data_IF_301034540790
#
_entry.id   IF_301034540790
#
_cell.length_a   1.000
_cell.length_b   1.000
_cell.length_c   1.000
_cell.angle_alpha   90.00
_cell.angle_beta   90.00
_cell.angle_gamma   90.00
#
_symmetry.space_group_name_H-M   'P 1'
#
loop_
_entity.id
_entity.type
_entity.pdbx_description
1 polymer ?
#
# COMPACT_ATOMS: atom_id res chain seq x y z
N UNK A 1 -59.78 42.86 24.08
CA UNK A 1 -59.44 41.64 23.46
C UNK A 1 -57.80 41.46 22.73
N UNK A 2 -57.54 40.65 23.98
CA UNK A 2 -56.58 39.58 24.31
C UNK A 2 -56.58 38.66 23.47
N UNK A 3 -56.12 38.06 22.64
CA UNK A 3 -54.94 36.92 23.65
C UNK A 3 -54.23 36.51 23.16
N UNK A 4 -53.39 36.21 24.01
CA UNK A 4 -51.81 35.91 24.62
C UNK A 4 -51.48 34.47 24.27
N UNK A 5 -50.23 34.25 24.07
CA UNK A 5 -49.23 32.95 24.40
C UNK A 5 -48.42 32.76 23.39
N UNK A 6 -46.94 33.07 23.58
CA UNK A 6 -46.22 32.92 24.89
C UNK A 6 -46.17 31.12 25.20
N UNK A 7 -44.85 30.69 24.68
CA UNK A 7 -44.09 29.63 25.81
C UNK A 7 -42.95 29.17 25.50
N UNK A 8 -42.45 29.67 26.80
CA UNK A 8 -41.09 29.83 26.98
C UNK A 8 -40.55 28.43 27.61
N UNK A 9 -39.52 27.96 27.67
CA UNK A 9 -38.40 27.48 28.71
C UNK A 9 -38.56 25.57 28.08
N UNK A 10 -36.99 24.71 27.80
CA UNK A 10 -36.86 23.54 27.70
C UNK A 10 -35.63 22.79 28.26
N UNK A 11 -34.95 23.89 28.83
CA UNK A 11 -33.40 23.22 28.96
C UNK A 11 -33.10 22.02 30.05
N UNK A 12 -32.70 20.92 29.44
CA UNK A 12 -32.71 19.76 30.09
C UNK A 12 -31.75 18.62 30.15
N UNK A 13 -30.59 19.07 30.48
CA UNK A 13 -29.65 17.77 30.36
C UNK A 13 -29.81 16.61 31.60
N UNK A 14 -30.03 15.77 30.92
CA UNK A 14 -29.94 14.31 31.94
C UNK A 14 -29.09 13.41 31.73
N UNK A 15 -28.22 13.38 32.25
CA UNK A 15 -27.11 12.17 32.90
C UNK A 15 -27.85 11.49 33.70
N UNK A 16 -27.61 10.04 34.16
CA UNK A 16 -27.41 9.05 34.21
C UNK A 16 -28.66 7.97 34.35
N UNK A 17 -28.00 7.04 34.25
CA UNK A 17 -28.00 5.49 35.07
C UNK A 17 -29.23 4.74 34.53
N UNK A 18 -28.42 3.51 33.70
CA UNK A 18 -28.72 2.57 33.63
C UNK A 18 -27.62 1.35 33.56
N UNK A 19 -26.74 1.00 34.86
CA UNK A 19 -25.94 -0.07 35.00
C UNK A 19 -26.45 -1.14 35.84
N UNK A 20 -26.48 -2.32 35.07
CA UNK A 20 -26.87 -3.44 35.94
C UNK A 20 -26.74 -4.70 34.64
N UNK A 21 -25.49 -5.90 35.20
CA UNK A 21 -25.97 -7.22 35.08
C UNK A 21 -26.15 -7.27 33.63
N UNK A 22 -24.88 -8.48 32.78
CA UNK A 22 -24.70 -9.45 32.45
C UNK A 22 -23.60 -10.23 32.66
N UNK A 23 -23.54 -10.97 34.00
CA UNK A 23 -22.31 -11.53 34.13
C UNK A 23 -23.19 -13.33 34.49
N UNK A 24 -23.31 -13.75 33.73
CA UNK A 24 -23.49 -15.67 33.35
C UNK A 24 -22.37 -16.08 33.06
N UNK A 25 -21.11 -17.01 34.08
CA UNK A 25 -20.61 -17.41 33.44
C UNK A 25 -21.11 -19.06 33.06
N UNK A 26 -20.50 -19.22 32.07
CA UNK A 26 -21.50 -20.67 32.24
C UNK A 26 -19.36 -21.65 31.91
N UNK A 27 -18.96 -22.28 32.94
CA UNK A 27 -18.05 -23.11 32.72
C UNK A 27 -18.36 -24.37 31.63
N UNK A 28 -17.68 -24.99 30.53
CA UNK A 28 -17.23 -25.80 29.78
C UNK A 28 -16.16 -26.28 30.38
N UNK A 29 -16.12 -27.77 31.37
CA UNK A 29 -15.35 -28.62 31.36
C UNK A 29 -15.25 -29.83 29.95
N UNK A 30 -14.16 -29.97 29.73
CA UNK A 30 -14.63 -30.75 28.31
C UNK A 30 -12.57 -31.24 28.08
N UNK A 31 -12.85 -32.44 29.02
CA UNK A 31 -11.58 -33.09 28.78
C UNK A 31 -11.59 -34.07 27.73
N UNK A 32 -11.01 -33.62 26.30
CA UNK A 32 -10.81 -34.06 24.90
C UNK A 32 -9.24 -33.97 24.63
N UNK A 33 -8.63 -34.62 23.97
CA UNK A 33 -7.19 -35.04 23.95
C UNK A 33 -7.31 -34.70 22.47
N UNK A 34 -6.24 -33.56 22.13
CA UNK A 34 -6.25 -33.09 20.99
C UNK A 34 -5.81 -34.04 19.99
N UNK A 35 -6.72 -34.12 18.83
CA UNK A 35 -6.45 -34.29 17.57
C UNK A 35 -5.51 -33.47 16.84
N UNK A 36 -3.66 -33.96 16.91
CA UNK A 36 -2.85 -32.94 16.43
C UNK A 36 -3.28 -33.02 14.69
N UNK A 37 -3.93 -32.46 13.65
CA UNK A 37 -3.59 -31.84 12.30
C UNK A 37 -2.74 -31.87 12.27
N UNK A 38 -2.55 -32.70 11.07
CA UNK A 38 -1.20 -33.01 10.18
C UNK A 38 -0.82 -32.17 9.64
N UNK A 39 0.25 -31.64 9.78
CA UNK A 39 1.45 -30.49 9.18
C UNK A 39 0.51 -30.51 7.99
N UNK A 40 0.29 -28.85 7.46
CA UNK A 40 0.14 -28.78 6.03
C UNK A 40 1.09 -29.12 5.18
N UNK A 41 1.26 -30.21 4.03
CA UNK A 41 2.70 -30.30 2.87
C UNK A 41 3.01 -28.87 2.66
N UNK A 42 4.38 -29.01 2.24
CA UNK A 42 5.64 -28.28 1.77
C UNK A 42 4.89 -27.75 1.04
N UNK A 43 5.16 -26.19 0.97
CA UNK A 43 4.64 -25.53 -0.57
C UNK A 43 5.73 -26.09 -1.68
N UNK A 44 5.17 -26.44 -2.54
CA UNK A 44 5.51 -26.67 -3.78
C UNK A 44 6.60 -25.93 -4.14
N UNK A 45 8.00 -26.17 -5.19
CA UNK A 45 9.00 -25.54 -5.18
C UNK A 45 8.47 -24.49 -6.21
N UNK A 46 8.39 -23.22 -5.84
CA UNK A 46 8.40 -22.06 -6.61
C UNK A 46 9.14 -22.39 -8.40
N UNK A 47 8.12 -22.76 -9.40
CA UNK A 47 8.84 -23.00 -10.56
C UNK A 47 9.67 -21.63 -10.89
N UNK A 48 10.49 -21.44 -11.10
CA UNK A 48 11.20 -20.36 -11.49
C UNK A 48 10.19 -19.78 -13.49
N UNK A 49 10.26 -18.60 -13.49
CA UNK A 49 9.50 -18.17 -14.39
C UNK A 49 10.62 -18.70 -15.76
N UNK A 50 9.95 -19.37 -16.87
CA UNK A 50 11.38 -19.21 -17.83
C UNK A 50 11.95 -17.85 -18.44
N UNK A 51 13.56 -18.34 -18.26
CA UNK A 51 13.73 -17.06 -18.95
C UNK A 51 14.10 -17.52 -19.86
N UNK A 52 13.25 -15.55 -20.39
CA UNK A 52 13.11 -15.27 -21.71
C UNK A 52 14.35 -15.31 -22.87
N UNK A 53 15.20 -16.56 -23.16
CA UNK A 53 16.33 -16.37 -24.14
C UNK A 53 16.03 -16.04 -25.17
N UNK A 54 14.86 -15.92 -26.23
CA UNK A 54 14.48 -15.95 -27.18
C UNK A 54 14.39 -14.77 -28.05
N UNK A 55 15.66 -14.12 -28.38
CA UNK A 55 15.44 -13.08 -29.59
C UNK A 55 14.83 -13.71 -30.60
N UNK A 56 13.58 -13.50 -31.58
CA UNK A 56 13.07 -14.70 -32.34
C UNK A 56 13.59 -13.38 -33.96
N UNK A 57 14.23 -13.74 -34.71
CA UNK A 57 14.20 -12.82 -35.91
C UNK A 57 13.09 -12.71 -36.98
N UNK A 58 12.94 -11.38 -37.29
CA UNK A 58 12.13 -11.29 -38.13
C UNK A 58 10.61 -11.83 -38.88
N UNK A 59 10.20 -10.73 -38.05
CA UNK A 59 8.74 -10.51 -38.95
C UNK A 59 8.83 -9.20 -40.14
N UNK A 60 8.73 -9.33 -41.67
CA UNK A 60 8.68 -8.03 -42.39
C UNK A 60 6.86 -7.95 -42.67
N UNK A 61 7.02 -6.31 -42.38
CA UNK A 61 6.04 -5.31 -43.25
C UNK A 61 5.51 -4.41 -42.24
N UNK A 62 6.12 -2.97 -41.97
CA UNK A 62 5.34 -1.41 -42.74
C UNK A 62 6.42 -0.58 -42.55
N UNK A 63 6.70 0.34 -43.86
CA UNK A 63 7.71 1.18 -43.49
C UNK A 63 6.87 2.42 -42.78
N UNK A 64 7.91 3.37 -41.42
CA UNK A 64 6.63 3.86 -40.76
C UNK A 64 8.28 4.42 -39.40
N UNK A 65 8.12 3.17 -38.56
CA UNK A 65 8.75 3.32 -37.53
C UNK A 65 9.42 2.54 -36.41
N UNK A 66 10.71 2.92 -37.02
CA UNK A 66 11.79 2.28 -35.76
C UNK A 66 12.36 3.42 -35.26
N UNK A 67 11.91 3.43 -34.07
CA UNK A 67 12.33 4.56 -33.08
C UNK A 67 14.62 4.27 -33.32
N UNK A 68 15.05 5.10 -33.39
CA UNK A 68 16.46 4.84 -33.69
C UNK A 68 16.87 4.83 -31.83
N UNK A 69 17.89 3.93 -32.10
CA UNK A 69 18.69 3.77 -30.49
C UNK A 69 19.49 4.97 -31.14
N UNK A 70 19.76 6.52 -30.03
CA UNK A 70 20.53 7.13 -30.39
C UNK A 70 20.93 8.76 -29.54
N UNK A 71 18.99 9.10 -29.70
CA UNK A 71 18.96 10.38 -29.20
C UNK A 71 19.02 10.71 -27.66
N UNK A 72 19.82 10.44 -27.47
CA UNK A 72 20.23 11.64 -25.36
C UNK A 72 19.80 12.51 -25.82
N UNK A 73 19.33 13.78 -25.57
CA UNK A 73 18.77 15.00 -25.59
C UNK A 73 20.29 15.84 -25.03
N UNK A 74 20.92 16.92 -25.56
CA UNK A 74 21.98 17.52 -24.59
C UNK A 74 21.79 17.68 -23.14
N UNK A 75 22.15 17.36 -22.15
CA UNK A 75 21.79 17.99 -20.81
C UNK A 75 21.69 19.54 -20.78
N UNK A 76 20.55 20.20 -20.56
CA UNK A 76 20.37 21.50 -20.60
C UNK A 76 19.55 22.57 -21.25
N UNK A 77 19.11 21.87 -22.24
CA UNK A 77 17.89 22.09 -23.31
C UNK A 77 16.21 21.87 -22.13
N UNK A 78 15.73 22.83 -21.81
CA UNK A 78 14.29 22.73 -20.93
C UNK A 78 13.37 21.99 -21.90
N UNK A 79 12.84 20.92 -21.09
CA UNK A 79 11.69 20.27 -21.57
C UNK A 79 10.97 20.71 -22.84
N UNK A 80 10.88 20.34 -23.48
CA UNK A 80 10.15 20.65 -25.19
C UNK A 80 8.88 20.19 -24.74
N UNK A 81 7.77 20.84 -24.40
CA UNK A 81 6.27 20.16 -24.59
C UNK A 81 6.63 20.18 -26.28
N UNK A 82 5.88 18.35 -26.53
CA UNK A 82 5.84 18.55 -28.10
C UNK A 82 4.70 19.37 -28.54
N UNK A 83 4.84 19.44 -29.62
CA UNK A 83 3.90 20.58 -29.96
C UNK A 83 2.80 19.53 -31.14
N UNK A 84 1.63 20.06 -30.23
CA UNK A 84 0.36 19.13 -30.77
C UNK A 84 -0.32 18.19 -29.96
N UNK A 85 0.32 18.44 -29.13
CA UNK A 85 -0.50 17.60 -27.29
C UNK A 85 -1.57 17.73 -27.35
N UNK A 86 -2.89 16.90 -27.30
CA UNK A 86 -4.19 16.60 -26.80
C UNK A 86 -4.18 16.35 -25.68
N UNK A 87 -5.34 16.48 -24.83
CA UNK A 87 -5.56 17.26 -23.23
C UNK A 87 -5.20 15.69 -22.70
N UNK A 88 -5.64 14.49 -22.87
CA UNK A 88 -5.30 13.05 -22.36
C UNK A 88 -3.93 12.67 -22.65
N UNK A 89 -3.24 13.34 -23.49
CA UNK A 89 -1.54 12.89 -23.21
C UNK A 89 -0.91 13.99 -22.08
N UNK A 90 -1.55 15.23 -21.87
CA UNK A 90 -0.88 16.29 -20.98
C UNK A 90 -1.74 15.74 -19.52
N UNK A 91 -2.86 15.07 -19.48
CA UNK A 91 -2.85 14.36 -17.89
C UNK A 91 -2.65 13.30 -17.77
N UNK A 92 -2.22 12.37 -18.99
CA UNK A 92 -0.76 11.31 -18.21
C UNK A 92 0.19 11.87 -18.25
N UNK A 93 1.05 12.47 -18.75
CA UNK A 93 2.28 12.99 -18.25
C UNK A 93 1.95 13.80 -16.69
N UNK A 94 1.05 14.79 -15.99
CA UNK A 94 0.91 15.23 -15.31
C UNK A 94 0.70 14.44 -14.17
N UNK A 95 -0.21 12.97 -14.37
CA UNK A 95 -0.32 11.85 -13.92
C UNK A 95 0.99 11.40 -13.29
N UNK A 96 1.95 10.96 -14.38
CA UNK A 96 3.22 10.49 -14.50
C UNK A 96 4.46 11.21 -13.54
N UNK A 97 4.34 12.48 -13.63
CA UNK A 97 4.99 13.34 -12.96
C UNK A 97 4.75 13.32 -11.41
N UNK A 98 3.95 13.00 -10.86
CA UNK A 98 2.87 13.14 -10.16
C UNK A 98 3.28 11.65 -8.86
N UNK A 99 2.98 10.66 -9.70
CA UNK A 99 3.04 9.16 -9.07
C UNK A 99 5.09 8.67 -9.31
N UNK A 100 5.42 8.97 -10.32
CA UNK A 100 6.36 8.74 -10.80
C UNK A 100 7.71 8.74 -9.54
N UNK A 101 7.89 10.25 -8.93
CA UNK A 101 8.89 10.13 -7.81
C UNK A 101 8.36 9.32 -6.60
N UNK A 102 7.62 9.05 -6.42
CA UNK A 102 6.74 8.33 -5.20
C UNK A 102 7.20 6.20 -5.68
N UNK A 103 7.07 6.29 -6.98
CA UNK A 103 7.24 4.67 -7.13
C UNK A 103 8.66 4.61 -7.70
N UNK A 104 9.27 5.29 -8.04
CA UNK A 104 10.84 5.35 -8.23
C UNK A 104 11.82 5.28 -6.77
N UNK A 105 11.84 6.44 -5.83
CA UNK A 105 12.59 7.00 -5.15
C UNK A 105 12.10 6.10 -3.67
N UNK A 106 10.71 6.33 -3.52
CA UNK A 106 10.26 5.17 -2.46
C UNK A 106 9.79 3.93 -2.50
N UNK A 107 8.57 3.28 -3.31
CA UNK A 107 8.26 2.64 -3.36
C UNK A 107 9.08 1.03 -3.75
N UNK A 108 9.40 1.05 -5.02
CA UNK A 108 10.29 0.32 -5.95
C UNK A 108 11.70 -0.04 -5.06
N UNK A 109 12.21 1.15 -3.94
CA UNK A 109 13.26 1.23 -3.03
C UNK A 109 13.22 0.13 -1.51
N UNK A 110 12.08 -0.12 -1.38
CA UNK A 110 11.69 -0.70 0.14
C UNK A 110 10.62 -1.59 -0.34
N UNK A 111 9.54 -1.52 -1.00
CA UNK A 111 8.34 -2.90 -1.14
C UNK A 111 8.88 -4.15 -0.80
N UNK A 112 10.03 -4.62 -1.95
CA UNK A 112 10.55 -6.05 -1.74
C UNK A 112 10.99 -6.14 -0.24
N UNK A 113 12.72 -5.32 0.14
CA UNK A 113 12.74 -5.86 1.33
C UNK A 113 12.00 -5.78 2.35
N UNK A 114 10.52 -5.00 2.76
CA UNK A 114 9.68 -4.45 3.72
C UNK A 114 8.71 -6.28 4.04
N UNK A 115 8.00 -6.42 2.32
CA UNK A 115 7.47 -7.64 1.76
C UNK A 115 8.26 -9.02 2.71
N UNK A 116 9.47 -8.82 2.07
CA UNK A 116 10.48 -9.85 2.74
C UNK A 116 10.17 -10.06 4.10
N UNK A 117 10.65 -9.18 5.02
CA UNK A 117 10.31 -8.95 6.05
C UNK A 117 9.36 -9.40 6.84
N UNK A 118 8.46 -9.24 6.20
CA UNK A 118 6.88 -9.58 6.57
C UNK A 118 6.76 -10.49 6.41
N UNK A 119 7.22 -11.35 5.13
CA UNK A 119 7.14 -12.92 5.45
C UNK A 119 7.80 -13.50 6.22
N UNK A 120 9.34 -13.13 6.40
CA UNK A 120 9.50 -13.99 7.93
C UNK A 120 9.20 -13.86 8.88
N UNK A 121 8.52 -12.59 9.33
CA UNK A 121 7.54 -12.53 10.75
C UNK A 121 6.29 -13.50 10.39
N UNK A 122 5.46 -13.47 9.54
CA UNK A 122 4.73 -13.94 9.35
C UNK A 122 5.03 -16.00 9.45
N UNK A 123 6.47 -16.81 8.80
CA UNK A 123 6.69 -17.80 9.66
C UNK A 123 6.51 -18.32 11.00
N UNK A 124 6.66 -17.75 11.71
CA UNK A 124 7.14 -17.89 13.35
C UNK A 124 5.58 -17.25 14.44
N UNK A 125 5.23 -16.58 13.50
CA UNK A 125 3.70 -16.36 14.39
C UNK A 125 2.08 -17.39 13.78
N UNK A 126 1.39 -17.06 14.83
CA UNK A 126 -0.12 -18.74 14.58
C UNK A 126 -0.66 -17.46 13.32
N UNK A 127 -0.69 -16.12 13.50
CA UNK A 127 -1.84 -15.31 12.29
C UNK A 127 -1.19 -14.07 12.47
N UNK A 128 -1.51 -12.73 11.40
CA UNK A 128 -1.36 -11.43 11.72
C UNK A 128 -1.42 -11.09 12.64
N UNK A 129 -2.80 -11.18 12.59
CA UNK A 129 -3.81 -10.29 13.95
C UNK A 129 -3.48 -10.62 14.92
N UNK A 130 -2.96 -11.69 15.28
CA UNK A 130 -2.84 -12.37 16.94
C UNK A 130 -1.37 -12.15 17.71
N UNK A 131 -0.83 -12.02 16.10
CA UNK A 131 0.85 -11.62 16.66
C UNK A 131 1.46 -12.52 17.45
N UNK A 132 2.80 -12.23 17.90
CA UNK A 132 3.63 -13.53 18.48
C UNK A 132 2.83 -13.26 19.71
N UNK A 133 2.95 -14.53 20.14
CA UNK A 133 2.28 -15.16 21.67
C UNK A 133 3.73 -15.61 22.85
N UNK A 134 4.55 -15.02 22.78
CA UNK A 134 6.13 -15.23 23.70
C UNK A 134 6.36 -16.42 24.14
N UNK A 135 5.52 -17.80 23.34
CA UNK A 135 5.87 -19.44 23.23
C UNK A 135 6.13 -19.48 21.86
N UNK A 136 6.81 -19.16 21.05
CA UNK A 136 7.38 -18.66 19.78
C UNK A 136 8.80 -20.17 20.20
N UNK A 137 8.83 -21.49 19.82
CA UNK A 137 10.35 -22.61 20.19
C UNK A 137 10.89 -21.69 19.20
N UNK A 138 11.03 -21.32 17.69
CA UNK A 138 11.02 -20.43 16.70
C UNK A 138 11.44 -19.30 16.21
N UNK A 139 12.54 -18.43 16.57
CA UNK A 139 12.60 -17.04 15.99
C UNK A 139 13.24 -17.08 15.26
N UNK A 140 13.32 -16.67 14.16
CA UNK A 140 14.31 -16.62 13.28
C UNK A 140 14.78 -14.82 12.56
N UNK A 141 14.62 -13.96 13.55
CA UNK A 141 14.60 -12.48 13.23
C UNK A 141 14.01 -11.79 11.95
N UNK A 142 13.78 -10.73 11.72
CA UNK A 142 13.41 -10.19 10.60
C UNK A 142 14.73 -9.25 9.78
N UNK A 143 14.20 -9.65 8.55
CA UNK A 143 15.41 -8.78 7.95
C UNK A 143 15.38 -7.30 7.63
N UNK A 144 17.26 -6.84 7.96
CA UNK A 144 17.60 -5.53 8.00
C UNK A 144 16.68 -4.96 6.40
N UNK A 145 16.29 -4.13 6.69
CA UNK A 145 15.68 -2.66 5.45
C UNK A 145 16.88 -1.81 5.70
N UNK A 146 17.46 -1.94 4.61
CA UNK A 146 19.08 -0.86 4.08
C UNK A 146 18.76 0.06 3.59
N UNK A 147 18.79 1.16 3.29
CA UNK A 147 18.87 2.39 2.76
C UNK A 147 18.40 3.58 3.39
N UNK A 148 18.75 4.92 2.41
CA UNK A 148 18.51 6.14 3.08
C UNK A 148 16.87 6.24 2.94
N UNK A 149 16.06 6.56 3.84
CA UNK A 149 14.58 6.67 3.50
C UNK A 149 14.33 7.96 3.22
N UNK A 150 15.22 9.19 3.27
CA UNK A 150 15.18 10.51 3.22
C UNK A 150 14.54 10.99 1.39
N UNK A 151 15.35 9.83 1.04
CA UNK A 151 14.75 10.24 -0.68
C UNK A 151 12.85 9.76 -1.00
N UNK A 152 12.48 8.96 0.13
CA UNK A 152 11.02 8.91 0.11
C UNK A 152 10.46 9.99 0.95
N UNK A 153 11.20 10.70 1.19
CA UNK A 153 10.43 11.87 2.16
C UNK A 153 10.35 12.83 1.11
N UNK A 154 11.38 13.37 0.29
CA UNK A 154 11.72 14.27 -0.75
C UNK A 154 10.45 14.26 -2.05
N UNK A 155 10.54 12.72 -2.46
CA UNK A 155 9.74 12.05 -2.97
C UNK A 155 8.01 12.43 -3.08
N UNK A 156 7.76 12.08 -1.39
CA UNK A 156 5.94 12.14 -0.92
C UNK A 156 6.23 13.76 -1.32
N UNK A 157 6.73 14.85 -0.94
CA UNK A 157 6.62 16.35 -0.79
C UNK A 157 6.90 16.40 -2.69
N UNK A 158 7.30 16.37 -3.00
CA UNK A 158 7.41 16.77 -4.50
C UNK A 158 6.05 16.19 -4.93
N UNK A 159 5.84 14.67 -4.90
CA UNK A 159 4.36 14.35 -5.48
C UNK A 159 3.22 15.09 -5.11
N UNK A 160 3.45 15.46 -3.78
CA UNK A 160 2.23 15.97 -3.30
C UNK A 160 1.95 17.67 -3.22
N UNK A 161 2.93 18.20 -3.84
CA UNK A 161 2.80 20.08 -4.94
C UNK A 161 2.80 19.57 -6.01
N UNK A 162 2.93 18.50 -6.78
CA UNK A 162 2.72 18.25 -8.17
C UNK A 162 1.71 18.21 -8.50
N UNK A 163 0.60 18.89 -9.43
CA UNK A 163 -0.74 18.92 -9.83
C UNK A 163 -0.83 17.75 -11.02
N UNK A 164 -2.28 17.15 -11.26
CA UNK A 164 -3.44 18.05 -10.39
C UNK A 164 -3.15 17.25 -8.89
N UNK A 165 -4.27 18.09 -8.18
CA UNK A 165 -4.00 18.10 -6.63
C UNK A 165 -5.26 16.65 -6.49
N UNK A 166 -4.02 15.92 -5.17
CA UNK A 166 -5.66 14.47 -5.27
C UNK A 166 -5.53 14.07 -3.85
N UNK A 167 -6.15 14.47 -2.96
CA UNK A 167 -6.32 15.00 -0.92
C UNK A 167 -6.27 13.33 -0.60
N UNK A 168 -6.68 12.08 -1.42
CA UNK A 168 -6.71 10.72 -1.25
C UNK A 168 -4.91 10.35 -1.51
N UNK A 169 -4.43 10.27 -2.59
CA UNK A 169 -3.44 10.16 -2.85
C UNK A 169 -2.07 10.81 -2.12
N UNK A 170 -2.61 12.24 -1.62
CA UNK A 170 -1.45 12.67 -0.67
C UNK A 170 -1.68 12.54 0.80
N UNK A 171 -2.85 11.76 1.37
CA UNK A 171 -3.31 11.67 2.38
C UNK A 171 -2.38 10.08 2.48
N UNK A 172 -2.81 9.38 1.75
CA UNK A 172 -2.20 7.99 1.51
C UNK A 172 -0.26 7.90 1.87
N UNK A 173 0.14 8.41 0.66
CA UNK A 173 1.46 8.97 1.02
C UNK A 173 2.12 9.06 1.96
N UNK A 174 1.12 10.03 3.35
CA UNK A 174 1.90 10.57 4.39
C UNK A 174 0.84 9.45 5.34
N UNK A 175 0.63 8.63 5.21
CA UNK A 175 -0.68 7.91 6.21
C UNK A 175 0.97 7.18 6.88
#
# INVERSE_FOLDING_TARGET
MTETRDSVLGVGNAALMVATLWLVGGAVAGSGCGEESPPPPPPAPLVAPPQNTGVAPGVPGAPGQVAQPGQVPPPGAPAQVPPGEDAAALADRQMNDKIGPLIRDCLNRFDQAVGRSRGRYLQWVQSEERGPTGRERNVYGLYQISGDPSACQTAIQTSNAAPPASPELQAAATA
#
